data_IF_401716935838
#
_entry.id   IF_401716935838
#
_cell.length_a   1.000
_cell.length_b   1.000
_cell.length_c   1.000
_cell.angle_alpha   90.00
_cell.angle_beta   90.00
_cell.angle_gamma   90.00
#
_symmetry.space_group_name_H-M   'P 1'
#
loop_
_entity.id
_entity.type
_entity.pdbx_description
1 polymer ?
#
# COMPACT_ATOMS: atom_id res chain seq x y z
N UNK A 1 -4.59 10.57 30.42
CA UNK A 1 -3.56 10.26 30.76
C UNK A 1 -3.50 8.79 31.26
N UNK A 2 -3.29 7.92 31.16
CA UNK A 2 -2.84 6.91 31.42
C UNK A 2 -1.53 6.27 31.35
N UNK A 3 -0.87 6.22 32.33
CA UNK A 3 -0.03 5.70 32.84
C UNK A 3 0.23 3.72 33.07
N UNK A 4 1.24 3.56 32.21
CA UNK A 4 1.25 1.93 31.92
C UNK A 4 2.59 1.65 33.03
N UNK A 5 2.90 1.00 33.92
CA UNK A 5 3.04 0.43 34.92
C UNK A 5 3.83 -1.08 34.00
N UNK A 6 4.93 -0.90 33.37
CA UNK A 6 5.23 -2.82 32.98
C UNK A 6 6.81 -3.51 34.26
N UNK A 7 6.19 -4.68 34.86
CA UNK A 7 7.33 -5.15 36.38
C UNK A 7 7.65 -6.34 34.62
N UNK A 8 9.28 -7.09 34.89
CA UNK A 8 9.36 -7.19 33.62
C UNK A 8 10.07 -8.89 33.74
N UNK A 9 9.10 -9.40 34.71
CA UNK A 9 9.23 -11.01 34.77
C UNK A 9 8.01 -12.01 34.49
N UNK A 10 8.21 -12.07 33.34
CA UNK A 10 7.24 -13.58 32.64
C UNK A 10 7.70 -13.08 31.52
N UNK A 11 8.63 -13.87 30.88
CA UNK A 11 9.42 -14.73 29.60
C UNK A 11 8.56 -15.76 29.42
N UNK A 12 7.23 -15.80 28.38
CA UNK A 12 6.60 -17.14 28.03
C UNK A 12 6.85 -16.98 26.49
N UNK A 13 8.14 -17.79 26.61
CA UNK A 13 8.60 -18.13 25.10
C UNK A 13 7.54 -18.76 23.87
N UNK A 14 6.87 -18.02 23.90
CA UNK A 14 5.85 -18.51 22.42
C UNK A 14 4.86 -17.47 21.92
N UNK A 15 5.78 -16.08 21.87
CA UNK A 15 5.46 -15.13 20.81
C UNK A 15 6.57 -14.84 19.33
N UNK A 16 7.18 -15.79 19.27
CA UNK A 16 7.83 -15.64 18.05
C UNK A 16 7.57 -15.46 16.90
N UNK A 17 6.00 -15.21 16.55
CA UNK A 17 4.81 -14.67 15.64
C UNK A 17 4.53 -13.31 15.12
N UNK A 18 5.27 -12.07 15.99
CA UNK A 18 5.15 -10.92 16.13
C UNK A 18 6.05 -10.19 15.55
N UNK A 19 6.75 -10.44 14.63
CA UNK A 19 7.84 -9.99 13.63
C UNK A 19 7.47 -9.91 12.21
N UNK A 20 6.57 -9.98 11.71
CA UNK A 20 5.54 -9.51 10.49
C UNK A 20 4.60 -9.31 10.40
N UNK A 21 4.04 -8.29 11.03
CA UNK A 21 3.71 -7.13 10.80
C UNK A 21 3.08 -5.72 11.58
N UNK A 22 4.03 -5.21 11.60
CA UNK A 22 3.78 -3.59 11.66
C UNK A 22 2.26 -2.68 11.79
N UNK A 23 0.94 -3.63 11.21
CA UNK A 23 0.49 -2.90 10.61
C UNK A 23 -0.60 -3.51 11.59
N UNK A 24 -1.90 -1.84 12.47
CA UNK A 24 -2.45 -2.35 13.19
C UNK A 24 -3.53 -2.89 12.72
N UNK A 25 -4.30 -3.62 13.38
CA UNK A 25 -5.04 -5.01 12.98
C UNK A 25 -6.33 -4.03 12.85
N UNK A 26 -6.34 -2.83 12.73
CA UNK A 26 -7.72 -2.27 12.27
C UNK A 26 -7.73 -1.03 11.54
N UNK A 27 -6.54 -0.67 10.79
CA UNK A 27 -5.87 0.01 9.95
C UNK A 27 -6.91 0.10 8.55
N UNK A 28 -7.68 0.50 8.15
CA UNK A 28 -8.30 0.65 7.04
C UNK A 28 -7.96 0.68 5.93
N UNK A 29 -8.29 0.60 4.61
CA UNK A 29 -7.27 1.14 3.27
C UNK A 29 -7.33 2.64 3.56
N UNK A 30 -7.94 3.35 3.76
CA UNK A 30 -7.63 4.96 4.19
C UNK A 30 -6.84 5.28 4.97
N UNK A 31 -6.81 4.67 6.34
CA UNK A 31 -5.86 4.90 7.18
C UNK A 31 -4.46 4.76 6.71
N UNK A 32 -3.66 3.73 6.14
CA UNK A 32 -2.98 3.43 5.35
C UNK A 32 -2.69 4.09 3.92
N UNK A 33 -3.73 4.89 3.03
CA UNK A 33 -3.58 5.98 2.50
C UNK A 33 -3.52 7.50 2.84
N UNK A 34 -3.91 7.69 4.47
CA UNK A 34 -3.57 9.04 4.73
C UNK A 34 -2.10 8.57 5.16
N UNK A 35 -1.71 7.61 6.02
CA UNK A 35 0.20 7.41 6.07
C UNK A 35 0.66 8.09 5.42
N UNK A 36 0.39 7.60 4.15
CA UNK A 36 1.13 7.34 2.74
C UNK A 36 1.47 9.04 2.95
N UNK A 37 -0.29 9.78 2.45
CA UNK A 37 0.02 11.06 1.94
C UNK A 37 0.87 11.96 3.25
N UNK A 38 0.64 11.68 4.42
CA UNK A 38 1.53 12.17 5.35
C UNK A 38 2.70 12.14 5.41
N UNK A 39 3.61 10.50 5.09
CA UNK A 39 4.97 10.69 4.77
C UNK A 39 5.53 11.36 3.68
N UNK A 40 4.62 11.66 2.60
CA UNK A 40 4.84 12.59 1.46
C UNK A 40 4.73 14.09 1.56
N UNK A 41 4.16 14.25 2.24
CA UNK A 41 3.65 15.63 3.19
C UNK A 41 2.71 16.31 2.00
N UNK A 42 1.75 15.39 1.21
CA UNK A 42 0.85 15.34 0.75
C UNK A 42 -0.01 16.31 1.08
N UNK A 43 -0.77 17.22 0.75
CA UNK A 43 -1.52 17.85 1.34
C UNK A 43 -2.93 16.94 1.46
N UNK A 44 -3.95 17.05 2.58
CA UNK A 44 -5.10 15.66 2.88
C UNK A 44 -6.37 16.73 2.37
N UNK A 45 -5.79 17.93 1.94
CA UNK A 45 -7.13 18.78 1.30
C UNK A 45 -7.27 18.60 -0.28
N UNK A 46 -6.19 17.51 -0.70
CA UNK A 46 -6.34 17.71 -2.29
C UNK A 46 -7.72 16.24 -2.48
N UNK A 47 -8.23 16.27 -3.39
CA UNK A 47 -9.45 15.48 -3.77
C UNK A 47 -8.73 13.98 -3.69
N UNK A 48 -9.51 12.93 -3.72
CA UNK A 48 -9.40 11.64 -3.22
C UNK A 48 -10.05 11.09 -3.82
N UNK A 49 -10.60 10.33 -5.01
CA UNK A 49 -11.39 9.45 -5.61
C UNK A 49 -11.27 7.96 -5.42
N UNK A 50 -12.08 7.26 -5.18
CA UNK A 50 -12.13 5.40 -4.88
C UNK A 50 -13.01 5.01 -6.40
N UNK A 51 -11.96 4.53 -7.09
CA UNK A 51 -11.91 3.82 -8.30
C UNK A 51 -11.72 2.26 -7.74
N UNK A 52 -12.98 1.18 -8.88
CA UNK A 52 -13.16 -0.10 -8.82
C UNK A 52 -11.94 -0.70 -10.01
N UNK A 53 -11.12 -1.26 -9.98
CA UNK A 53 -10.23 -1.89 -11.07
C UNK A 53 -9.99 -3.48 -10.73
N UNK A 54 -10.64 -4.26 -11.80
CA UNK A 54 -10.30 -5.82 -11.29
C UNK A 54 -11.07 -5.82 -9.84
N UNK A 55 -12.31 -5.66 -9.69
CA UNK A 55 -13.22 -6.03 -8.32
C UNK A 55 -11.90 -5.62 -7.37
N UNK A 56 -11.13 -4.20 -7.04
CA UNK A 56 -10.21 -3.83 -6.27
C UNK A 56 -9.81 -2.71 -6.38
N UNK A 57 -10.31 -2.13 -5.23
CA UNK A 57 -10.17 -0.72 -4.55
C UNK A 57 -8.88 0.44 -4.69
N UNK A 58 -9.05 1.12 -5.69
CA UNK A 58 -7.56 1.85 -5.90
C UNK A 58 -8.14 3.40 -5.75
N UNK A 59 -7.58 3.78 -5.12
CA UNK A 59 -7.22 5.14 -4.22
C UNK A 59 -7.13 6.15 -5.56
N UNK A 60 -7.40 7.22 -6.14
CA UNK A 60 -6.56 8.06 -6.62
C UNK A 60 -6.90 9.54 -6.07
N UNK A 61 -5.73 10.33 -6.07
CA UNK A 61 -5.28 11.18 -4.81
C UNK A 61 -4.67 12.71 -6.22
N UNK A 62 -5.42 14.26 -6.03
CA UNK A 62 -4.84 14.74 -6.91
C UNK A 62 -4.78 14.38 -8.52
N UNK A 63 -5.96 14.40 -9.15
CA UNK A 63 -5.77 13.97 -10.77
C UNK A 63 -4.87 12.92 -10.99
N UNK A 64 -4.79 11.93 -10.54
CA UNK A 64 -3.45 10.89 -10.86
C UNK A 64 -2.37 10.66 -10.67
N UNK A 65 -1.95 12.10 -9.80
CA UNK A 65 -0.51 12.41 -9.12
C UNK A 65 -0.51 10.48 -8.56
N UNK A 66 -0.94 10.65 -7.72
CA UNK A 66 -0.73 9.39 -6.30
C UNK A 66 -2.29 8.43 -6.87
N UNK A 67 -1.54 7.12 -6.85
CA UNK A 67 -2.40 5.94 -7.05
C UNK A 67 -2.26 5.31 -6.30
N UNK A 68 -3.12 4.25 -5.05
CA UNK A 68 -2.55 3.78 -4.21
C UNK A 68 -4.03 2.35 -4.35
N UNK A 69 -3.09 0.91 -4.11
CA UNK A 69 -4.07 -0.27 -4.08
C UNK A 69 -3.71 -0.88 -2.89
N UNK A 70 -4.50 -1.00 -1.50
CA UNK A 70 -3.85 -1.83 -0.51
C UNK A 70 -4.62 -2.60 -0.30
N UNK A 71 -4.85 -3.50 -1.17
CA UNK A 71 -5.79 -5.07 -1.37
C UNK A 71 -4.31 -5.63 -0.68
N UNK A 72 -5.18 -6.70 -0.25
CA UNK A 72 -4.35 -8.63 0.73
C UNK A 72 -4.43 -9.31 0.65
N UNK A 73 -5.45 -9.35 -0.42
CA UNK A 73 -6.22 -10.84 -0.90
C UNK A 73 -4.93 -11.28 -2.23
N UNK A 74 -4.13 -11.05 -2.70
CA UNK A 74 -3.36 -11.14 -3.65
C UNK A 74 -4.09 -10.67 -5.12
N UNK A 75 -4.98 -9.68 -5.16
CA UNK A 75 -5.42 -8.57 -5.83
C UNK A 75 -4.83 -8.27 -6.99
N UNK A 76 -3.30 -7.96 -6.28
CA UNK A 76 -2.29 -7.19 -7.36
C UNK A 76 -2.01 -8.07 -8.61
N UNK A 77 -2.33 -8.34 -9.42
CA UNK A 77 -2.00 -9.17 -10.39
C UNK A 77 -1.24 -8.36 -11.51
N UNK A 78 -0.36 -9.01 -12.56
CA UNK A 78 0.55 -8.16 -13.92
C UNK A 78 -0.34 -7.35 -14.48
N UNK A 79 -1.94 -8.19 -14.60
CA UNK A 79 -2.86 -7.38 -15.64
C UNK A 79 -3.63 -6.59 -14.99
N UNK A 80 -4.17 -5.86 -13.52
CA UNK A 80 -4.26 -5.20 -12.93
C UNK A 80 -2.79 -4.03 -12.77
N UNK A 81 -1.60 -4.56 -12.89
CA UNK A 81 -0.77 -3.60 -13.12
C UNK A 81 -0.35 -2.73 -13.99
N UNK A 82 -0.70 -3.48 -15.30
CA UNK A 82 -0.44 -3.38 -16.39
C UNK A 82 -2.13 -2.22 -16.49
N UNK A 83 -2.83 -2.26 -16.35
CA UNK A 83 -4.11 -0.94 -16.28
C UNK A 83 -3.68 0.40 -15.58
N UNK A 84 -3.30 -0.02 -14.09
CA UNK A 84 -2.94 1.20 -13.51
C UNK A 84 -1.81 1.66 -14.19
N UNK A 85 -0.57 1.16 -14.64
CA UNK A 85 0.03 2.09 -15.47
C UNK A 85 -0.42 3.09 -16.83
N UNK A 86 -0.82 2.16 -17.62
CA UNK A 86 -2.03 3.03 -18.11
C UNK A 86 -2.49 4.54 -17.81
N UNK A 87 -2.88 4.39 -16.49
CA UNK A 87 -3.01 6.05 -16.17
C UNK A 87 -2.01 6.74 -16.29
N UNK A 88 -0.57 6.02 -16.12
CA UNK A 88 0.55 7.16 -15.97
C UNK A 88 0.75 8.10 -14.64
N UNK A 89 0.21 7.28 -13.51
CA UNK A 89 0.61 8.05 -12.50
C UNK A 89 1.75 8.55 -11.85
N UNK A 90 2.09 9.89 -11.35
CA UNK A 90 3.39 10.18 -10.75
C UNK A 90 3.94 9.18 -9.67
N UNK A 91 2.93 8.68 -8.94
CA UNK A 91 3.24 7.96 -8.28
C UNK A 91 2.63 6.72 -7.97
N UNK A 92 2.95 5.56 -7.90
CA UNK A 92 1.82 4.11 -7.81
C UNK A 92 2.30 3.29 -6.18
N UNK A 93 1.40 3.55 -5.44
CA UNK A 93 1.49 2.78 -3.96
C UNK A 93 0.59 1.04 -4.05
N UNK A 94 1.11 0.12 -3.54
CA UNK A 94 1.32 -1.15 -2.79
C UNK A 94 1.16 -1.52 -1.94
N UNK A 95 0.42 -2.17 -1.41
CA UNK A 95 0.80 -3.22 0.12
C UNK A 95 1.07 -4.66 -0.87
N UNK A 96 2.65 -4.52 0.10
CA UNK A 96 3.21 -5.67 -0.09
C UNK A 96 2.78 -7.32 0.19
N UNK A 97 1.50 -7.15 1.05
CA UNK A 97 0.37 -8.46 0.89
C UNK A 97 -0.51 -8.35 0.03
N UNK A 98 -0.45 -7.45 -0.69
CA UNK A 98 -1.62 -6.96 -2.04
C UNK A 98 -0.84 -8.10 -3.29
N UNK A 99 0.08 -8.29 -3.07
CA UNK A 99 0.75 -9.23 -4.61
C UNK A 99 0.48 -10.49 -4.72
N UNK A 100 -0.25 -11.05 -5.61
CA UNK A 100 -0.65 -11.91 -6.12
C UNK A 100 0.34 -12.85 -6.33
N UNK A 101 1.68 -12.73 -6.21
CA UNK A 101 2.85 -13.60 -6.05
C UNK A 101 4.22 -12.96 -6.45
N UNK A 102 5.31 -13.22 -5.35
CA UNK A 102 6.60 -12.81 -5.63
C UNK A 102 7.12 -12.52 -7.30
N UNK A 103 6.52 -13.19 -7.86
CA UNK A 103 7.59 -12.71 -9.29
C UNK A 103 6.17 -11.46 -9.96
N UNK A 104 4.79 -11.11 -9.18
CA UNK A 104 4.38 -9.85 -9.44
C UNK A 104 5.22 -8.69 -9.38
N UNK A 105 5.57 -8.84 -7.79
CA UNK A 105 6.34 -8.15 -6.78
C UNK A 105 7.76 -8.21 -7.61
N UNK A 106 8.62 -8.35 -8.24
CA UNK A 106 9.72 -8.73 -8.85
C UNK A 106 9.64 -7.69 -10.36
N UNK A 107 8.39 -7.72 -10.70
CA UNK A 107 7.85 -7.74 -12.44
C UNK A 107 7.47 -6.34 -12.48
N UNK A 108 6.67 -5.63 -11.15
CA UNK A 108 6.11 -4.47 -11.02
C UNK A 108 6.80 -3.27 -11.89
N UNK A 109 8.05 -2.67 -11.20
CA UNK A 109 9.51 -1.95 -11.71
C UNK A 109 9.52 -2.06 -12.77
N UNK A 110 9.62 -3.12 -13.52
CA UNK A 110 9.87 -3.80 -15.38
C UNK A 110 8.57 -3.04 -15.84
N UNK A 111 7.25 -3.65 -15.86
CA UNK A 111 6.19 -2.81 -16.09
C UNK A 111 5.98 -1.69 -16.04
N UNK A 112 6.01 -0.86 -15.27
CA UNK A 112 5.57 0.26 -15.00
C UNK A 112 6.94 0.99 -15.69
N UNK A 113 7.98 0.80 -16.20
CA UNK A 113 9.72 1.13 -17.18
C UNK A 113 9.10 1.02 -18.08
N UNK A 114 7.91 0.18 -18.39
CA UNK A 114 7.76 0.04 -20.02
C UNK A 114 6.67 1.02 -20.72
N UNK A 115 5.89 1.15 -19.19
CA UNK A 115 4.41 1.56 -20.04
C UNK A 115 4.45 2.87 -19.50
N UNK A 116 5.12 3.31 -18.13
CA UNK A 116 5.16 4.51 -17.49
C UNK A 116 6.16 4.85 -17.01
N UNK A 117 7.36 5.28 -17.60
CA UNK A 117 8.99 5.32 -17.18
C UNK A 117 8.96 6.34 -16.00
N UNK A 118 8.05 7.03 -15.84
CA UNK A 118 7.84 8.42 -14.88
C UNK A 118 7.40 8.20 -13.24
N UNK A 119 6.56 6.96 -13.55
CA UNK A 119 5.98 6.57 -12.06
C UNK A 119 6.97 6.22 -11.08
N UNK A 120 7.23 6.74 -10.05
CA UNK A 120 7.42 6.11 -9.07
C UNK A 120 6.71 5.08 -7.98
N UNK A 121 7.29 4.00 -7.78
CA UNK A 121 6.78 2.52 -7.22
C UNK A 121 7.19 2.96 -5.29
N UNK A 122 5.87 2.50 -4.39
CA UNK A 122 6.52 2.19 -3.24
C UNK A 122 5.72 1.05 -2.86
N UNK A 123 6.63 -0.04 -2.29
CA UNK A 123 5.83 -0.78 -1.55
C UNK A 123 5.99 -1.01 -0.14
N UNK A 124 4.58 -1.18 0.35
CA UNK A 124 4.44 -0.74 2.18
C UNK A 124 4.06 -2.52 2.80
#
# INVERSE_FOLDING_TARGET
>A
MNEVYYSPDALNKNDLHSFIDNIKPNSTDEDLLFQVLLDWGVDLSLPIARKTIDDKTVFVVANDAIVACFDRDGGITETFIKELAKIKPLRAVFCDAGFASDSVKINIGQIFKMLSPSTDIKTI
#
